data_IF_413525364375
#
_entry.id   IF_413525364375
#
_cell.length_a   1.000
_cell.length_b   1.000
_cell.length_c   1.000
_cell.angle_alpha   90.00
_cell.angle_beta   90.00
_cell.angle_gamma   90.00
#
_symmetry.space_group_name_H-M   'P 1'
#
loop_
_entity.id
_entity.type
_entity.pdbx_description
1 polymer ?
#
# COMPACT_ATOMS: atom_id res chain seq x y z
N UNK A 1 61.60 12.48 9.76
CA UNK A 1 60.51 12.35 10.40
C UNK A 1 60.04 13.40 11.50
N UNK A 2 58.71 13.62 11.43
CA UNK A 2 57.54 13.59 11.17
C UNK A 2 56.96 15.01 11.06
N UNK A 3 55.84 14.31 9.95
CA UNK A 3 54.75 15.71 9.58
C UNK A 3 53.52 15.49 10.59
N UNK A 4 53.22 16.95 10.81
CA UNK A 4 52.31 17.01 11.95
C UNK A 4 51.37 17.85 11.45
N UNK A 5 50.51 17.77 10.26
CA UNK A 5 49.53 18.62 10.01
C UNK A 5 47.89 18.07 10.36
N UNK A 6 47.54 19.27 10.64
CA UNK A 6 45.67 19.13 11.64
C UNK A 6 45.07 17.97 11.03
N UNK A 7 44.32 17.38 12.07
CA UNK A 7 43.19 16.51 12.04
C UNK A 7 42.00 17.83 12.49
N UNK A 8 41.61 18.80 11.41
CA UNK A 8 40.39 19.43 11.53
C UNK A 8 39.11 17.85 11.66
N UNK A 9 38.70 17.98 12.80
CA UNK A 9 37.19 17.55 13.32
C UNK A 9 36.17 18.26 12.04
N UNK A 10 35.67 17.52 11.12
CA UNK A 10 34.94 17.53 10.35
C UNK A 10 33.46 17.57 11.02
N UNK A 11 33.19 19.05 10.93
CA UNK A 11 31.29 19.24 11.65
C UNK A 11 31.36 18.32 10.63
N UNK A 12 30.20 17.25 10.97
CA UNK A 12 28.64 16.77 10.67
C UNK A 12 27.84 17.54 9.89
N UNK A 13 28.04 17.94 8.87
CA UNK A 13 26.66 19.05 8.58
C UNK A 13 25.52 18.12 8.24
N UNK A 14 24.97 17.51 9.61
CA UNK A 14 23.84 16.90 9.20
C UNK A 14 22.53 18.13 8.69
N UNK A 15 22.82 17.71 7.18
CA UNK A 15 21.56 18.63 6.60
C UNK A 15 20.11 17.53 7.07
N UNK A 16 19.72 18.66 7.40
CA UNK A 16 18.29 18.32 7.28
C UNK A 16 17.54 17.54 6.53
N UNK A 17 17.75 16.33 6.87
CA UNK A 17 16.69 15.21 6.01
C UNK A 17 14.95 15.90 6.26
N UNK A 18 15.12 16.18 5.47
CA UNK A 18 13.22 16.56 5.56
C UNK A 18 12.60 15.41 6.41
N UNK A 19 11.92 15.52 6.99
CA UNK A 19 11.33 14.28 8.02
C UNK A 19 10.73 13.85 6.71
N UNK A 20 10.87 11.96 6.96
CA UNK A 20 9.91 11.47 6.09
C UNK A 20 7.91 11.74 5.70
N UNK A 21 7.63 11.84 4.90
CA UNK A 21 6.19 12.18 4.65
C UNK A 21 5.89 13.53 5.15
N UNK A 22 7.11 14.26 5.05
CA UNK A 22 6.49 15.93 5.09
C UNK A 22 6.09 16.95 4.05
N UNK A 23 6.09 16.16 2.70
CA UNK A 23 5.87 16.49 1.12
C UNK A 23 4.56 16.58 0.91
N UNK A 24 3.64 15.49 1.94
CA UNK A 24 2.62 14.80 1.31
C UNK A 24 1.35 16.07 1.61
N UNK A 25 0.32 16.39 0.86
CA UNK A 25 -0.85 17.36 0.59
C UNK A 25 -1.40 16.16 1.18
N UNK A 26 -1.33 16.21 1.93
CA UNK A 26 -2.81 15.45 3.72
C UNK A 26 -3.88 16.26 4.01
N UNK A 27 -5.09 16.15 4.39
CA UNK A 27 -6.43 16.69 4.70
C UNK A 27 -5.71 16.88 6.19
N UNK A 28 -6.60 17.69 7.14
CA UNK A 28 -6.12 18.19 8.28
C UNK A 28 -6.33 17.13 9.34
N UNK A 29 -5.02 16.85 10.37
CA UNK A 29 -5.60 15.76 11.04
C UNK A 29 -6.47 16.27 12.05
N UNK A 30 -7.39 17.44 12.69
CA UNK A 30 -7.88 17.99 13.45
C UNK A 30 -8.68 16.82 14.38
N UNK A 31 -9.18 16.80 13.36
CA UNK A 31 -10.22 15.53 13.46
C UNK A 31 -10.08 14.17 14.55
N UNK A 32 -8.77 13.72 13.67
CA UNK A 32 -8.16 12.52 14.79
C UNK A 32 -7.87 13.02 16.31
N UNK A 33 -7.07 14.15 16.04
CA UNK A 33 -6.28 15.20 17.71
C UNK A 33 -7.68 14.88 18.78
N UNK A 34 -9.01 15.83 17.73
CA UNK A 34 -9.92 15.50 19.11
C UNK A 34 -10.85 14.14 18.94
N UNK A 35 -10.79 13.20 18.05
CA UNK A 35 -10.95 12.03 18.82
C UNK A 35 -10.11 10.93 19.73
N UNK A 36 -8.70 11.54 19.58
CA UNK A 36 -7.76 11.36 20.04
C UNK A 36 -7.79 11.65 21.74
N UNK A 37 -8.30 12.50 22.13
CA UNK A 37 -8.89 13.52 23.24
C UNK A 37 -9.97 12.49 24.19
N UNK A 38 -11.36 12.71 23.03
CA UNK A 38 -11.92 12.26 23.50
C UNK A 38 -11.72 10.32 24.35
N UNK A 39 -11.14 9.65 23.47
CA UNK A 39 -10.39 7.95 23.81
C UNK A 39 -11.05 7.24 23.31
N UNK A 40 -11.26 5.92 23.37
CA UNK A 40 -11.25 4.85 22.45
C UNK A 40 -13.03 4.66 22.68
N UNK A 41 -13.67 4.11 21.92
CA UNK A 41 -14.97 4.13 21.41
C UNK A 41 -15.49 2.60 21.22
N UNK A 42 -16.61 2.32 21.38
CA UNK A 42 -16.90 1.06 20.54
C UNK A 42 -17.74 0.87 19.40
N UNK A 43 -17.05 -0.03 18.61
CA UNK A 43 -17.60 -0.31 17.43
C UNK A 43 -18.96 -0.68 17.28
N UNK A 44 -20.18 0.14 16.69
CA UNK A 44 -21.02 -0.21 16.51
C UNK A 44 -21.65 -1.68 15.97
N UNK A 45 -20.65 -2.03 15.11
CA UNK A 45 -21.27 -3.14 14.23
C UNK A 45 -20.20 -4.79 15.27
N UNK A 46 -19.43 -4.78 15.63
CA UNK A 46 -18.66 -6.09 16.76
C UNK A 46 -18.52 -5.26 18.09
N UNK A 47 -18.79 -4.28 18.91
CA UNK A 47 -18.50 -3.56 20.21
C UNK A 47 -17.06 -3.90 20.37
N UNK A 48 -16.19 -4.04 19.40
CA UNK A 48 -14.89 -3.98 20.00
C UNK A 48 -14.41 -2.39 20.00
N UNK A 49 -13.63 -2.28 21.04
CA UNK A 49 -12.83 -0.90 21.58
C UNK A 49 -11.96 -0.31 20.57
N UNK A 50 -12.30 0.81 20.18
CA UNK A 50 -10.99 1.65 19.11
C UNK A 50 -10.85 2.89 19.32
N UNK A 51 -10.13 3.49 18.73
CA UNK A 51 -10.01 5.26 18.48
C UNK A 51 -10.67 5.20 17.26
N UNK A 52 -9.94 5.16 16.05
CA UNK A 52 -10.35 6.12 14.83
C UNK A 52 -11.05 4.59 13.83
N UNK A 53 -10.88 3.68 13.93
CA UNK A 53 -11.77 2.48 12.59
C UNK A 53 -11.64 1.24 13.45
N UNK A 54 -12.58 0.80 12.87
CA UNK A 54 -12.41 -0.91 13.43
C UNK A 54 -11.93 -1.76 12.26
N UNK A 55 -10.67 -2.21 12.68
CA UNK A 55 -9.95 -3.24 11.72
C UNK A 55 -10.69 -4.47 11.32
N UNK A 56 -11.51 -5.18 12.44
CA UNK A 56 -12.40 -5.98 11.96
C UNK A 56 -13.31 -5.69 11.20
N UNK A 57 -14.37 -4.59 11.42
CA UNK A 57 -15.74 -4.40 10.68
C UNK A 57 -15.69 -3.61 9.41
N UNK A 58 -14.20 -3.13 9.19
CA UNK A 58 -13.83 -2.03 8.27
C UNK A 58 -14.52 -0.74 8.13
N UNK A 59 -14.79 -0.20 9.48
CA UNK A 59 -15.91 0.82 9.55
C UNK A 59 -15.11 2.29 10.72
N UNK A 60 -15.27 3.08 9.92
CA UNK A 60 -14.88 4.36 11.61
C UNK A 60 -15.64 4.38 12.50
N UNK A 61 -14.71 5.01 13.58
CA UNK A 61 -14.71 4.67 15.29
C UNK A 61 -14.45 6.49 15.24
N UNK A 62 -15.22 6.76 16.27
CA UNK A 62 -15.19 7.97 16.63
C UNK A 62 -14.37 9.32 16.22
N UNK A 63 -15.16 9.22 14.62
CA UNK A 63 -15.18 10.10 13.58
C UNK A 63 -15.93 9.75 12.49
N UNK A 64 -16.79 10.78 11.71
CA UNK A 64 -17.29 11.05 10.65
C UNK A 64 -17.18 10.68 9.05
N UNK A 65 -17.92 9.68 8.45
CA UNK A 65 -17.55 9.62 6.80
C UNK A 65 -16.86 10.98 6.12
N UNK A 66 -17.57 11.97 6.81
CA UNK A 66 -17.50 13.61 6.16
C UNK A 66 -16.25 14.07 6.71
N UNK A 67 -15.56 13.77 7.90
CA UNK A 67 -14.53 14.47 8.78
C UNK A 67 -13.01 13.63 8.24
N UNK A 68 -13.52 12.62 7.05
CA UNK A 68 -12.16 11.65 6.50
C UNK A 68 -12.22 11.82 5.48
N UNK A 69 -10.80 12.07 4.72
CA UNK A 69 -10.64 12.30 3.18
C UNK A 69 -11.22 10.78 2.52
N UNK A 70 -11.99 11.03 1.29
CA UNK A 70 -12.13 9.88 0.43
C UNK A 70 -11.14 10.08 -0.64
N UNK A 71 -10.49 8.67 -1.19
CA UNK A 71 -9.62 8.88 -2.26
C UNK A 71 -10.10 8.22 -2.73
N UNK A 72 -10.18 8.54 -4.35
CA UNK A 72 -10.65 7.80 -5.86
C UNK A 72 -9.11 6.91 -6.53
N UNK A 73 -8.90 5.81 -6.65
CA UNK A 73 -7.90 5.51 -6.69
C UNK A 73 -7.78 5.45 -8.20
N UNK A 74 -6.70 5.09 -9.50
CA UNK A 74 -6.42 4.95 -10.43
C UNK A 74 -6.93 3.23 -11.05
N UNK A 75 -6.99 2.54 -10.05
CA UNK A 75 -7.08 1.16 -10.30
C UNK A 75 -7.39 0.42 -8.70
N UNK A 76 -8.43 -0.66 -9.23
CA UNK A 76 -8.90 -1.35 -8.15
C UNK A 76 -7.80 -2.21 -7.50
N UNK A 77 -7.79 -2.52 -6.23
CA UNK A 77 -6.93 -2.91 -5.05
C UNK A 77 -7.58 -4.30 -4.06
N UNK A 78 -6.74 -5.58 -4.99
CA UNK A 78 -7.53 -6.68 -3.60
C UNK A 78 -6.19 -6.87 -2.28
N UNK A 79 -6.08 -6.90 -1.07
CA UNK A 79 -5.38 -7.07 -0.21
C UNK A 79 -5.58 -8.83 -0.14
N UNK A 80 -4.62 -9.09 0.30
CA UNK A 80 -4.63 -10.66 0.65
C UNK A 80 -4.22 -10.81 2.22
N UNK A 81 -4.73 -10.58 3.34
CA UNK A 81 -4.56 -10.78 4.54
C UNK A 81 -4.35 -11.62 5.21
N UNK A 82 -3.07 -12.29 5.89
CA UNK A 82 -2.26 -13.46 6.33
C UNK A 82 -3.66 -13.83 7.90
N UNK A 83 -4.07 -14.64 8.31
CA UNK A 83 -5.12 -14.69 9.12
C UNK A 83 -4.25 -14.30 10.40
N UNK A 84 -3.37 -14.64 10.72
CA UNK A 84 -2.33 -14.40 11.66
C UNK A 84 -2.05 -13.06 11.85
N UNK A 85 -1.83 -12.27 11.06
CA UNK A 85 -1.38 -11.03 10.94
C UNK A 85 -2.41 -10.22 12.34
N UNK A 86 -2.15 -9.50 12.85
CA UNK A 86 -2.34 -9.03 13.89
C UNK A 86 -3.14 -7.61 13.23
N UNK A 87 -4.59 -7.54 13.55
CA UNK A 87 -5.22 -6.49 13.00
C UNK A 87 -4.87 -4.95 13.36
N UNK A 88 -4.79 -4.86 14.96
CA UNK A 88 -4.21 -3.95 15.11
C UNK A 88 -2.49 -3.27 14.73
N UNK A 89 -2.02 -4.24 13.96
CA UNK A 89 -0.77 -3.86 13.47
C UNK A 89 -1.21 -3.49 11.66
N UNK A 90 -2.18 -4.39 11.26
CA UNK A 90 -2.30 -3.87 9.64
C UNK A 90 -2.49 -2.91 9.69
N UNK A 91 -1.97 -2.30 8.25
CA UNK A 91 -1.97 -1.69 7.70
C UNK A 91 -3.03 -1.15 6.29
N UNK A 92 -3.38 -2.10 6.02
CA UNK A 92 -4.09 -2.38 5.26
C UNK A 92 -5.96 -1.80 4.98
N UNK A 93 -5.96 -1.75 6.24
CA UNK A 93 -7.25 -1.04 6.93
C UNK A 93 -7.48 0.58 6.34
N UNK A 94 -6.26 0.90 6.23
CA UNK A 94 -6.46 2.75 5.98
C UNK A 94 -6.69 2.56 4.55
N UNK A 95 -6.17 2.07 3.72
CA UNK A 95 -6.56 1.62 2.00
C UNK A 95 -8.50 1.58 1.87
N UNK A 96 -8.64 0.42 2.86
CA UNK A 96 -10.21 0.12 2.66
C UNK A 96 -11.21 1.19 3.74
N UNK A 97 -10.59 2.01 4.35
CA UNK A 97 -11.29 3.22 5.26
C UNK A 97 -11.47 4.27 3.69
N UNK A 98 -10.82 4.51 3.18
CA UNK A 98 -10.31 5.85 2.54
C UNK A 98 -10.54 5.63 1.31
N UNK A 99 -10.44 4.66 0.61
CA UNK A 99 -11.05 4.18 -0.60
C UNK A 99 -11.80 2.60 -0.83
N UNK A 100 -12.83 3.45 0.08
CA UNK A 100 -13.81 1.67 0.09
C UNK A 100 -14.37 1.24 -0.77
N UNK A 101 -14.35 1.62 -2.23
CA UNK A 101 -15.02 1.61 -3.43
C UNK A 101 -14.00 0.53 -4.69
N UNK A 102 -12.81 1.10 -4.23
CA UNK A 102 -11.50 0.58 -4.64
C UNK A 102 -10.91 -0.63 -4.37
N UNK A 103 -11.13 -0.30 -2.80
CA UNK A 103 -10.03 -1.30 -2.25
C UNK A 103 -11.09 -2.55 -1.64
N UNK A 104 -10.66 -3.67 -1.56
CA UNK A 104 -10.87 -4.81 -1.02
C UNK A 104 -10.30 -5.64 -0.02
N UNK A 105 -10.58 -6.06 0.88
CA UNK A 105 -9.53 -7.00 1.94
C UNK A 105 -9.90 -8.07 2.20
N UNK A 106 -9.25 -9.59 1.64
CA UNK A 106 -10.05 -10.69 1.93
C UNK A 106 -8.49 -11.61 2.65
N UNK A 107 -9.72 -12.26 3.93
CA UNK A 107 -8.42 -12.89 4.33
C UNK A 107 -7.81 -14.68 4.16
N UNK A 108 -7.02 -14.47 3.99
CA UNK A 108 -6.31 -16.11 3.48
C UNK A 108 -6.80 -17.08 3.88
N UNK A 109 -7.15 -18.14 3.43
CA UNK A 109 -7.53 -18.86 2.23
C UNK A 109 -8.31 -18.42 1.29
N UNK A 110 -9.23 -17.17 1.46
CA UNK A 110 -10.34 -16.74 0.39
C UNK A 110 -10.11 -15.74 -0.36
N UNK A 111 -8.63 -16.40 -1.63
CA UNK A 111 -8.37 -15.38 -2.77
C UNK A 111 -9.71 -15.27 -3.81
N UNK A 112 -9.45 -14.39 -4.48
CA UNK A 112 -10.34 -14.46 -5.21
C UNK A 112 -10.22 -15.23 -6.50
N UNK A 113 -10.54 -15.25 -8.03
CA UNK A 113 -10.16 -16.11 -9.09
C UNK A 113 -9.75 -14.35 -9.42
N UNK A 114 -8.89 -14.38 -10.86
CA UNK A 114 -8.42 -13.70 -11.44
C UNK A 114 -8.30 -13.31 -13.21
N UNK A 115 -8.43 -12.79 -13.75
CA UNK A 115 -7.64 -12.25 -14.65
C UNK A 115 -6.49 -12.44 -15.17
N UNK A 116 -5.83 -13.16 -15.67
CA UNK A 116 -4.54 -12.85 -15.25
C UNK A 116 -3.75 -12.03 -16.38
N UNK A 117 -4.41 -11.52 -16.84
CA UNK A 117 -3.76 -10.98 -18.14
C UNK A 117 -4.21 -9.17 -17.80
N UNK A 118 -5.09 -9.34 -16.86
CA UNK A 118 -5.28 -7.66 -16.37
C UNK A 118 -5.18 -7.16 -14.98
N UNK A 119 -4.49 -8.15 -14.43
CA UNK A 119 -4.22 -8.36 -12.68
C UNK A 119 -2.72 -8.89 -12.65
N UNK A 120 -2.03 -7.88 -11.73
CA UNK A 120 -1.08 -8.13 -11.30
C UNK A 120 -0.56 -8.08 -9.75
N UNK A 121 0.31 -8.91 -9.34
CA UNK A 121 1.06 -8.75 -8.01
C UNK A 121 1.90 -8.00 -7.84
N UNK A 122 2.09 -6.92 -6.95
CA UNK A 122 3.00 -6.48 -6.41
C UNK A 122 3.76 -6.94 -4.97
N UNK A 123 4.73 -7.41 -5.47
CA UNK A 123 5.45 -8.56 -4.65
C UNK A 123 6.90 -8.81 -5.19
N UNK A 124 7.99 -8.20 -4.58
CA UNK A 124 9.49 -9.00 -4.99
C UNK A 124 9.81 -10.05 -5.45
N UNK A 125 10.36 -10.37 -6.17
CA UNK A 125 10.41 -11.73 -6.97
C UNK A 125 11.65 -11.64 -8.12
N UNK A 126 11.93 -13.29 -8.08
CA UNK A 126 13.39 -13.37 -9.20
C UNK A 126 13.02 -12.99 -10.52
N UNK A 127 10.97 -13.47 -10.48
CA UNK A 127 10.68 -12.84 -12.32
C UNK A 127 10.02 -11.46 -11.90
N UNK A 128 10.35 -11.07 -10.98
CA UNK A 128 9.52 -9.33 -11.19
C UNK A 128 9.78 -8.73 -11.95
N UNK A 129 9.06 -8.09 -12.47
CA UNK A 129 9.37 -6.56 -13.36
C UNK A 129 9.24 -5.12 -12.83
N UNK A 130 9.59 -3.81 -13.24
CA UNK A 130 9.70 -2.96 -12.92
C UNK A 130 7.83 -1.98 -12.70
N UNK A 131 7.67 -1.66 -12.01
CA UNK A 131 6.38 -0.38 -12.54
C UNK A 131 6.79 0.03 -13.78
N UNK A 132 7.99 0.58 -14.55
CA UNK A 132 7.85 1.40 -15.65
C UNK A 132 8.19 -0.03 -16.75
N UNK A 133 8.20 -1.04 -16.29
CA UNK A 133 7.99 -2.10 -17.93
C UNK A 133 6.53 -3.03 -17.45
N UNK A 134 5.45 -2.67 -16.71
CA UNK A 134 4.64 -3.61 -16.18
C UNK A 134 3.99 -3.38 -17.40
N UNK A 135 3.41 -2.51 -18.33
CA UNK A 135 2.60 -2.07 -19.31
C UNK A 135 3.51 -3.28 -20.44
N UNK A 136 4.49 -3.15 -20.69
CA UNK A 136 4.57 -3.90 -21.91
C UNK A 136 4.88 -5.08 -21.66
N UNK A 137 5.51 -5.81 -20.28
CA UNK A 137 5.14 -6.98 -19.98
C UNK A 137 3.38 -7.72 -19.97
N UNK A 138 2.59 -6.79 -19.80
CA UNK A 138 1.39 -7.22 -19.70
C UNK A 138 1.10 -7.43 -21.62
N UNK A 139 1.45 -6.53 -22.24
CA UNK A 139 1.32 -6.75 -23.18
C UNK A 139 1.56 -7.79 -24.44
N UNK A 140 2.73 -7.87 -24.05
CA UNK A 140 3.57 -9.53 -24.29
C UNK A 140 3.21 -10.58 -24.29
N UNK A 141 2.48 -10.68 -22.90
CA UNK A 141 1.73 -11.91 -22.28
C UNK A 141 1.01 -12.37 -22.96
N UNK A 142 -0.35 -10.97 -22.91
CA UNK A 142 -1.27 -11.31 -23.84
C UNK A 142 -1.60 -11.36 -25.64
N UNK A 143 -0.44 -11.34 -25.78
CA UNK A 143 -0.13 -11.62 -27.43
C UNK A 143 0.43 -13.31 -27.95
N UNK A 144 1.09 -14.08 -26.16
CA UNK A 144 1.53 -15.21 -26.75
C UNK A 144 0.70 -16.20 -26.51
N UNK A 145 1.05 -16.97 -28.53
CA UNK A 145 0.23 -18.22 -28.98
C UNK A 145 0.84 -19.17 -28.13
N UNK A 146 1.44 -19.25 -27.03
CA UNK A 146 2.07 -20.86 -26.50
C UNK A 146 1.41 -21.23 -25.08
N UNK A 147 0.97 -19.92 -24.59
CA UNK A 147 0.18 -20.54 -23.17
C UNK A 147 -1.59 -20.94 -23.55
N UNK A 148 -1.73 -21.85 -22.98
CA UNK A 148 -3.29 -22.38 -23.36
C UNK A 148 -4.37 -21.06 -22.49
N UNK A 149 -5.00 -20.82 -23.20
CA UNK A 149 -6.25 -19.78 -22.99
C UNK A 149 -7.16 -20.28 -21.82
N UNK A 150 -6.84 -20.14 -20.66
CA UNK A 150 -7.55 -21.23 -19.97
C UNK A 150 -9.14 -20.11 -19.97
N UNK A 151 -10.07 -21.27 -20.30
CA UNK A 151 -11.75 -20.68 -20.63
C UNK A 151 -11.70 -19.33 -19.92
N UNK A 152 -11.78 -18.38 -20.75
CA UNK A 152 -12.40 -17.24 -20.94
C UNK A 152 -13.83 -17.17 -20.09
N UNK A 153 -14.61 -17.01 -19.11
CA UNK A 153 -15.45 -17.12 -18.40
C UNK A 153 -17.07 -16.33 -19.33
N UNK A 154 -17.79 -17.25 -20.48
CA UNK A 154 -18.38 -16.67 -21.19
C UNK A 154 -19.86 -16.53 -20.16
N UNK A 155 -19.33 -15.29 -19.74
CA UNK A 155 -20.54 -14.21 -19.50
C UNK A 155 -21.33 -13.42 -21.08
N UNK A 156 -22.61 -13.77 -21.15
CA UNK A 156 -23.11 -13.72 -22.74
C UNK A 156 -23.21 -12.46 -23.47
N UNK A 157 -22.43 -12.37 -24.92
CA UNK A 157 -22.34 -11.27 -25.39
C UNK A 157 -23.54 -10.95 -26.18
N UNK A 158 -23.67 -9.86 -26.11
CA UNK A 158 -24.18 -8.96 -27.08
C UNK A 158 -23.38 -7.29 -27.31
N UNK A 159 -22.39 -7.18 -28.30
CA UNK A 159 -22.75 -6.67 -29.53
C UNK A 159 -22.51 -4.71 -29.63
N UNK A 160 -21.15 -4.79 -29.31
CA UNK A 160 -20.80 -3.42 -29.79
C UNK A 160 -19.31 -3.50 -30.20
N UNK A 161 -19.61 -2.82 -31.47
CA UNK A 161 -18.35 -2.22 -32.36
C UNK A 161 -17.37 -1.34 -32.04
N UNK A 162 -15.92 -1.28 -32.20
CA UNK A 162 -15.16 -0.26 -32.14
C UNK A 162 -15.24 0.63 -31.32
N UNK A 163 -14.77 0.87 -29.92
CA UNK A 163 -14.23 2.16 -29.43
C UNK A 163 -12.92 1.15 -28.89
N UNK A 164 -11.25 2.40 -29.64
CA UNK A 164 -10.47 1.96 -28.32
C UNK A 164 -10.69 2.30 -27.01
N UNK A 165 -10.67 1.57 -26.34
CA UNK A 165 -10.98 1.50 -25.09
C UNK A 165 -9.33 2.49 -24.21
N UNK A 166 -10.02 3.81 -23.93
CA UNK A 166 -9.08 4.34 -23.49
C UNK A 166 -9.07 4.01 -21.65
N UNK A 167 -9.13 2.54 -21.23
CA UNK A 167 -9.22 1.83 -20.03
C UNK A 167 -7.73 1.50 -19.76
N UNK A 168 -7.29 1.29 -18.83
CA UNK A 168 -5.81 1.43 -17.67
C UNK A 168 -5.96 -0.17 -18.63
N UNK A 169 -4.47 -0.54 -19.12
CA UNK A 169 -4.37 -2.36 -18.88
C UNK A 169 -4.50 -2.70 -17.92
N UNK A 170 -3.99 -2.19 -16.93
CA UNK A 170 -4.44 -2.85 -15.38
C UNK A 170 -6.05 -2.57 -15.12
N UNK A 171 -6.78 -3.91 -14.62
CA UNK A 171 -7.86 -3.32 -14.07
C UNK A 171 -7.98 -3.45 -12.35
N UNK A 172 -6.82 -4.55 -12.03
CA UNK A 172 -6.83 -4.72 -10.61
C UNK A 172 -5.13 -4.58 -10.10
N UNK A 173 -4.75 -4.40 -8.76
CA UNK A 173 -3.68 -4.55 -8.11
C UNK A 173 -3.86 -5.79 -6.76
N UNK A 174 -3.03 -6.91 -6.90
CA UNK A 174 -2.95 -7.21 -5.67
C UNK A 174 -1.72 -6.95 -4.71
N UNK A 175 -2.09 -6.90 -3.50
CA UNK A 175 -0.84 -6.87 -2.28
C UNK A 175 -1.43 -8.04 -1.64
N UNK A 176 0.04 -8.57 -0.70
CA UNK A 176 -0.14 -8.80 0.86
C UNK A 176 -0.23 -8.57 2.23
N UNK A 177 -0.81 -8.81 2.54
CA UNK A 177 -1.14 -7.95 4.25
C UNK A 177 -0.47 -9.07 4.85
N UNK A 178 0.75 -9.26 5.45
CA UNK A 178 1.12 -10.33 6.24
C UNK A 178 2.99 -9.38 7.10
N UNK A 179 3.03 -10.17 8.16
CA UNK A 179 4.86 -10.44 8.19
C UNK A 179 5.71 -11.22 7.65
N UNK A 180 6.49 -10.55 7.52
CA UNK A 180 7.47 -10.73 6.01
C UNK A 180 7.85 -12.31 6.38
N UNK A 181 7.99 -13.01 7.38
CA UNK A 181 8.04 -14.48 7.68
C UNK A 181 6.95 -15.61 6.96
N UNK A 182 5.59 -14.54 7.40
CA UNK A 182 4.57 -15.55 7.28
C UNK A 182 4.04 -15.37 5.42
N UNK A 183 4.26 -14.46 4.48
CA UNK A 183 4.40 -13.83 2.90
C UNK A 183 4.51 -15.32 1.90
N UNK A 184 5.63 -15.38 2.40
CA UNK A 184 5.59 -17.09 1.67
C UNK A 184 4.24 -18.05 1.37
N UNK A 185 3.57 -18.14 2.12
CA UNK A 185 2.37 -19.11 2.50
C UNK A 185 1.71 -18.62 1.23
N UNK A 186 1.24 -17.08 1.11
CA UNK A 186 0.39 -16.12 0.35
C UNK A 186 0.86 -16.34 -0.92
N UNK A 187 1.92 -16.13 -1.04
CA UNK A 187 2.85 -15.75 -2.67
C UNK A 187 3.15 -16.65 -3.51
N UNK A 188 3.05 -18.22 -2.34
CA UNK A 188 3.36 -19.36 -3.46
C UNK A 188 1.82 -20.25 -3.66
N UNK A 189 1.04 -19.28 -3.33
CA UNK A 189 -0.35 -19.97 -4.09
C UNK A 189 -0.68 -19.76 -5.18
N UNK A 190 -1.40 -20.84 -5.62
CA UNK A 190 -1.73 -20.96 -7.41
C UNK A 190 -1.99 -19.88 -8.00
N UNK A 191 -3.23 -19.43 -7.08
CA UNK A 191 -4.08 -18.40 -7.16
C UNK A 191 -3.31 -16.80 -7.91
N UNK A 192 -2.65 -16.82 -7.22
CA UNK A 192 -0.85 -15.30 -7.07
C UNK A 192 -0.07 -16.28 -8.13
N UNK A 193 0.63 -17.55 -8.21
CA UNK A 193 1.86 -17.47 -9.25
C UNK A 193 1.59 -17.40 -10.54
N UNK A 194 0.43 -17.35 -10.94
CA UNK A 194 0.73 -16.96 -12.39
C UNK A 194 0.50 -15.73 -12.91
N UNK A 195 0.41 -14.56 -11.69
CA UNK A 195 -0.02 -13.33 -12.16
C UNK A 195 1.46 -12.42 -12.83
N UNK A 196 1.76 -11.21 -13.40
CA UNK A 196 2.63 -10.75 -13.63
C UNK A 196 3.37 -10.56 -11.81
N UNK A 197 4.22 -10.55 -11.21
CA UNK A 197 5.12 -9.91 -10.39
C UNK A 197 5.67 -8.43 -10.66
N UNK A 198 5.21 -7.45 -10.11
CA UNK A 198 5.80 -6.04 -9.84
C UNK A 198 6.40 -5.71 -8.45
N UNK A 199 7.96 -5.33 -8.91
CA UNK A 199 8.48 -4.79 -7.80
C UNK A 199 8.34 -3.19 -7.53
N UNK A 200 8.46 -2.88 -6.79
CA UNK A 200 8.63 -1.22 -6.26
C UNK A 200 10.01 -0.66 -6.53
N UNK A 201 10.28 0.56 -6.27
CA UNK A 201 12.04 0.52 -6.51
C UNK A 201 12.24 0.39 -5.22
N UNK A 202 13.69 0.20 -4.13
CA UNK A 202 14.00 0.40 -3.26
C UNK A 202 13.65 2.01 -2.97
N UNK A 203 12.75 1.55 -1.46
CA UNK A 203 12.14 2.84 -0.49
C UNK A 203 12.75 2.73 1.15
N UNK A 204 12.69 3.42 1.57
CA UNK A 204 13.16 3.43 2.90
C UNK A 204 11.98 3.38 3.23
N UNK A 205 11.63 2.65 4.27
CA UNK A 205 9.87 2.83 5.19
C UNK A 205 10.31 3.84 6.51
N UNK A 206 8.93 4.18 6.63
CA UNK A 206 8.75 4.51 7.87
C UNK A 206 8.32 4.20 8.85
N UNK A 207 7.75 2.93 8.72
CA UNK A 207 6.88 2.29 9.94
C UNK A 207 7.73 2.16 11.19
N UNK A 208 6.69 2.47 11.91
CA UNK A 208 7.20 2.52 13.63
C UNK A 208 7.20 1.19 13.99
N UNK A 209 6.77 -0.32 13.90
CA UNK A 209 7.20 -1.81 13.82
C UNK A 209 7.73 -2.35 13.26
N UNK A 210 9.41 -1.81 13.02
CA UNK A 210 10.00 -2.51 12.38
C UNK A 210 10.30 -4.07 12.43
N UNK A 211 10.24 -5.17 11.78
CA UNK A 211 10.54 -6.01 12.44
C UNK A 211 12.37 -6.73 12.27
N UNK A 212 12.24 -7.00 13.65
CA UNK A 212 14.05 -7.48 13.85
C UNK A 212 14.83 -8.12 12.79
N UNK A 213 15.85 -7.58 12.45
CA UNK A 213 16.49 -8.32 11.47
C UNK A 213 16.43 -7.80 10.22
N UNK A 214 15.23 -6.96 9.82
CA UNK A 214 14.90 -6.97 8.37
C UNK A 214 15.25 -5.81 8.13
N UNK A 215 15.44 -5.47 6.67
CA UNK A 215 16.30 -4.58 5.80
C UNK A 215 15.19 -3.10 6.34
N UNK A 216 15.42 -1.99 6.30
CA UNK A 216 14.61 -0.64 6.58
C UNK A 216 13.98 -0.14 4.95
N UNK A 217 13.82 -1.15 4.19
CA UNK A 217 13.43 -1.25 2.52
C UNK A 217 11.89 -2.02 2.74
N UNK A 218 11.62 -2.44 3.93
CA UNK A 218 10.43 -3.40 3.46
C UNK A 218 9.25 -2.56 4.04
N UNK A 219 8.51 -2.38 3.34
CA UNK A 219 7.41 -1.67 3.11
C UNK A 219 6.63 -2.24 3.85
N UNK A 220 5.59 -1.09 4.67
CA UNK A 220 4.04 -1.67 5.29
C UNK A 220 3.00 -1.57 4.44
N UNK A 221 2.25 -2.06 4.16
CA UNK A 221 1.46 -2.75 2.97
C UNK A 221 0.56 -0.77 3.02
N UNK A 222 0.03 0.06 3.64
CA UNK A 222 -0.20 1.19 2.88
C UNK A 222 1.20 2.13 2.12
N UNK A 223 2.18 1.67 2.81
CA UNK A 223 3.29 2.31 1.74
C UNK A 223 3.31 2.15 1.12
N UNK A 224 3.18 0.44 0.57
CA UNK A 224 3.58 -0.17 -0.63
C UNK A 224 2.47 0.34 -1.78
N UNK A 225 1.13 0.06 -1.44
CA UNK A 225 -0.06 1.10 -2.14
C UNK A 225 0.11 2.05 -2.38
N UNK A 226 1.02 3.52 -1.81
CA UNK A 226 0.95 4.70 -2.31
C UNK A 226 2.06 4.51 -2.89
N UNK A 227 3.42 4.24 -2.38
CA UNK A 227 4.60 4.38 -3.89
C UNK A 227 4.32 3.89 -5.44
N UNK A 228 3.16 2.58 -5.37
CA UNK A 228 2.98 1.42 -6.15
C UNK A 228 1.79 2.93 -7.52
N UNK A 229 0.92 3.25 -6.63
CA UNK A 229 -0.38 4.55 -7.13
C UNK A 229 0.89 5.39 -7.06
N UNK A 230 1.83 6.15 -6.96
CA UNK A 230 2.44 7.00 -7.54
C UNK A 230 3.25 6.95 -8.69
N UNK A 231 4.30 5.64 -8.75
CA UNK A 231 4.84 5.51 -10.17
C UNK A 231 4.00 4.88 -11.08
N UNK A 232 2.75 4.59 -10.60
CA UNK A 232 1.66 4.18 -11.68
C UNK A 232 0.93 4.95 -12.25
N UNK A 233 0.91 6.33 -11.82
CA UNK A 233 0.32 7.52 -12.36
C UNK A 233 1.76 8.35 -12.81
N UNK A 234 2.92 8.62 -12.58
CA UNK A 234 3.86 9.14 -13.40
C UNK A 234 4.31 8.49 -14.24
N UNK A 235 4.61 6.76 -14.28
CA UNK A 235 4.87 6.15 -15.36
C UNK A 235 3.78 5.24 -16.17
N UNK A 236 3.13 5.16 -16.03
CA UNK A 236 1.81 4.59 -16.30
C UNK A 236 1.10 5.80 -17.21
N UNK A 237 0.39 6.25 -16.15
CA UNK A 237 -0.11 7.33 -16.78
C UNK A 237 -0.38 8.53 -17.53
N UNK A 238 1.64 8.73 -17.14
CA UNK A 238 2.19 9.97 -17.84
C UNK A 238 1.87 10.98 -17.61
N UNK A 239 1.44 11.37 -15.91
CA UNK A 239 0.80 12.49 -15.76
C UNK A 239 1.68 12.96 -14.60
N UNK A 240 1.69 14.46 -14.62
CA UNK A 240 2.36 14.71 -12.97
C UNK A 240 1.50 14.46 -11.85
N UNK A 241 2.18 14.32 -10.77
CA UNK A 241 1.76 13.60 -9.63
C UNK A 241 1.75 14.89 -8.71
N UNK A 242 0.55 15.03 -8.50
CA UNK A 242 0.30 16.57 -7.10
C UNK A 242 0.07 16.27 -6.21
N UNK A 243 -0.30 15.02 -5.76
CA UNK A 243 -0.66 14.27 -4.65
C UNK A 243 -2.02 14.26 -4.17
N UNK A 244 -2.28 13.38 -5.50
CA UNK A 244 -3.88 13.08 -5.79
C UNK A 244 -4.32 11.56 -4.99
N UNK A 245 -3.60 10.68 -4.54
CA UNK A 245 -3.51 9.51 -3.67
C UNK A 245 -2.37 10.16 -2.10
N UNK A 246 -2.10 11.40 -1.96
CA UNK A 246 -1.31 11.42 -0.53
C UNK A 246 -2.49 10.94 0.69
N UNK A 247 -3.48 11.29 0.74
CA UNK A 247 -5.05 10.70 1.36
C UNK A 247 -4.95 9.42 2.04
N UNK A 248 -4.07 8.17 1.07
CA UNK A 248 -4.28 7.65 1.32
C UNK A 248 -3.41 6.77 2.99
N UNK A 249 -2.51 7.97 3.05
CA UNK A 249 -1.86 7.94 4.20
C UNK A 249 -2.00 8.72 5.26
N UNK A 250 -3.18 9.09 5.09
CA UNK A 250 -3.56 9.75 5.95
C UNK A 250 -4.26 9.70 8.06
N UNK A 251 -4.31 8.18 7.69
CA UNK A 251 -3.83 7.91 8.84
C UNK A 251 -2.65 7.32 8.95
N UNK A 252 -1.87 6.64 8.63
CA UNK A 252 -0.48 6.56 8.70
C UNK A 252 0.07 7.64 8.88
N UNK A 253 0.02 8.93 8.41
CA UNK A 253 1.12 9.91 8.53
C UNK A 253 0.32 10.33 10.25
N UNK A 254 -0.74 10.68 10.71
CA UNK A 254 -1.07 10.85 12.24
C UNK A 254 -0.41 10.05 13.25
N UNK A 255 -0.52 8.63 12.70
CA UNK A 255 -0.17 7.55 13.84
C UNK A 255 1.12 7.44 14.02
N UNK A 256 1.95 8.09 13.05
CA UNK A 256 3.29 7.71 12.63
C UNK A 256 3.94 9.21 13.76
N UNK A 257 2.96 10.32 13.40
CA UNK A 257 3.48 10.85 14.26
C UNK A 257 3.17 11.09 16.00
N UNK A 258 1.91 10.90 15.93
CA UNK A 258 1.95 10.41 17.70
C UNK A 258 2.77 9.45 18.21
N UNK A 259 3.37 8.01 17.88
CA UNK A 259 4.16 7.41 17.97
C UNK A 259 5.48 7.91 18.21
N UNK A 260 6.00 8.95 17.78
CA UNK A 260 7.42 9.32 17.35
C UNK A 260 7.55 10.21 18.40
N UNK A 261 6.32 10.66 18.95
CA UNK A 261 6.10 12.04 19.81
C UNK A 261 6.21 10.91 21.11
N UNK A 262 5.61 9.79 20.91
CA UNK A 262 5.60 9.08 22.19
C UNK A 262 7.28 8.72 22.42
N UNK A 263 7.56 7.93 21.67
CA UNK A 263 9.10 7.27 21.43
C UNK A 263 10.00 8.27 22.42
N UNK A 264 9.83 10.19 21.76
CA UNK A 264 10.71 10.92 22.06
C UNK A 264 10.93 11.56 23.26
N UNK A 265 9.07 11.34 23.94
CA UNK A 265 8.99 11.71 25.81
C UNK A 265 9.50 10.80 26.57
N UNK A 266 9.54 9.11 25.82
CA UNK A 266 9.95 8.17 26.66
C UNK A 266 11.77 7.53 26.80
N UNK A 267 12.72 9.03 25.79
CA UNK A 267 13.72 8.87 25.44
C UNK A 267 14.34 8.09 24.64
N UNK A 268 13.50 6.94 23.52
CA UNK A 268 13.90 6.20 22.89
C UNK A 268 14.21 6.77 21.72
N UNK A 269 15.21 7.15 20.70
CA UNK A 269 15.31 7.25 20.08
C UNK A 269 15.22 6.14 18.78
#
# INVERSE_FOLDING_TARGET
MSLNSPVRRLKNMAGSAKQPLQSLKLASHEVLEQAQQKGRLKCAKCGGSRMFFCYTCCSLVGVGPQDVPRVKLPVKIDIIKHPNETDGKSTAIHAKILAPDDVNIYTYPCIPEYDQDKVILVFPGPKAVTVQNMIQSLTERAQDPSEPRRKRFRGSKEGAEGKESNAPPIQKVVFIDSTWNQTNKISTDERLQDLLQVELKTRKTCFWRHQKGKPDTYLSTIEAIYYFLKDFHELCLERVYTGEYDNVLFFYSYLHTVINKAKTAAGRK
#
